data_IF_160956025688
#
_entry.id   IF_160956025688
#
_cell.length_a   1.000
_cell.length_b   1.000
_cell.length_c   1.000
_cell.angle_alpha   90.00
_cell.angle_beta   90.00
_cell.angle_gamma   90.00
#
_symmetry.space_group_name_H-M   'P 1'
#
loop_
_entity.id
_entity.type
_entity.pdbx_description
1 polymer ?
#
# COMPACT_ATOMS: atom_id res chain seq x y z
N UNK A 1 6.95 -22.88 38.68
CA UNK A 1 5.71 -24.00 39.79
C UNK A 1 4.27 -24.13 38.06
N UNK A 2 3.68 -23.01 37.83
CA UNK A 2 2.44 -22.79 37.06
C UNK A 2 3.27 -23.78 35.54
N UNK A 3 3.99 -23.55 34.97
CA UNK A 3 4.29 -23.99 33.25
C UNK A 3 4.71 -25.53 33.74
N UNK A 4 5.28 -25.89 34.87
CA UNK A 4 5.49 -27.13 34.72
C UNK A 4 4.05 -28.27 34.90
N UNK A 5 2.81 -27.76 35.69
CA UNK A 5 2.00 -28.19 36.00
C UNK A 5 0.83 -28.12 34.25
N UNK A 6 0.88 -26.99 33.74
CA UNK A 6 0.34 -27.32 32.33
C UNK A 6 1.32 -27.89 31.18
N UNK A 7 2.37 -28.47 31.31
CA UNK A 7 3.36 -29.11 30.59
C UNK A 7 2.77 -30.79 30.80
N UNK A 8 2.75 -31.12 32.15
CA UNK A 8 2.33 -32.22 32.55
C UNK A 8 1.06 -32.52 32.34
N UNK A 9 0.22 -31.64 32.12
CA UNK A 9 -1.28 -31.72 31.55
C UNK A 9 -1.37 -31.67 30.33
N UNK A 10 -0.33 -31.87 29.51
CA UNK A 10 -0.60 -31.82 27.77
C UNK A 10 -1.09 -30.99 27.52
N UNK A 11 -1.44 -29.55 28.05
CA UNK A 11 -1.70 -28.34 28.07
C UNK A 11 -0.82 -27.69 26.33
N UNK A 12 0.54 -27.45 27.08
CA UNK A 12 1.65 -27.15 26.67
C UNK A 12 1.73 -27.42 25.11
N UNK A 13 2.09 -28.32 24.74
CA UNK A 13 1.79 -29.32 23.61
C UNK A 13 0.91 -28.94 22.66
N UNK A 14 -0.37 -28.80 22.91
CA UNK A 14 -1.68 -28.61 22.23
C UNK A 14 -1.93 -27.44 21.76
N UNK A 15 -1.32 -26.49 23.02
CA UNK A 15 -1.19 -24.64 22.49
C UNK A 15 -0.02 -24.53 21.75
N UNK A 16 0.88 -25.19 21.84
CA UNK A 16 1.96 -25.23 20.80
C UNK A 16 1.66 -25.15 19.10
N UNK A 17 0.86 -26.58 19.14
CA UNK A 17 0.06 -26.76 17.19
C UNK A 17 -0.71 -26.33 17.41
N UNK A 18 -1.49 -25.33 18.04
CA UNK A 18 -2.18 -24.78 17.69
C UNK A 18 -1.95 -23.05 17.51
N UNK A 19 -1.21 -22.81 18.05
CA UNK A 19 -0.32 -21.33 17.51
C UNK A 19 0.71 -21.54 16.16
N UNK A 20 0.97 -22.88 16.43
CA UNK A 20 2.03 -22.66 15.08
C UNK A 20 1.20 -22.95 13.57
N UNK A 21 -0.24 -23.29 13.84
CA UNK A 21 -0.85 -23.95 13.03
C UNK A 21 -2.11 -22.35 12.26
N UNK A 22 -2.42 -22.17 13.33
CA UNK A 22 -3.48 -20.67 13.39
C UNK A 22 -3.31 -19.86 14.21
N UNK A 23 -3.22 -19.93 15.72
CA UNK A 23 -3.45 -18.76 16.39
C UNK A 23 -2.31 -17.25 16.25
N UNK A 24 -1.48 -18.07 15.89
CA UNK A 24 -0.26 -16.57 15.64
C UNK A 24 -0.64 -15.46 14.40
N UNK A 25 -1.82 -16.10 13.15
CA UNK A 25 -2.66 -15.15 12.59
C UNK A 25 -3.56 -14.50 13.11
N UNK A 26 -3.85 -14.93 14.02
CA UNK A 26 -5.29 -14.37 14.68
C UNK A 26 -4.85 -13.52 15.63
N UNK A 27 -3.22 -13.72 15.98
CA UNK A 27 -2.38 -12.53 17.16
C UNK A 27 -2.25 -11.58 16.47
N UNK A 28 -1.95 -11.41 15.04
CA UNK A 28 -1.69 -10.24 13.71
C UNK A 28 -2.97 -9.39 14.26
N UNK A 29 -4.35 -9.94 13.88
CA UNK A 29 -5.62 -9.55 13.63
C UNK A 29 -5.64 -8.79 15.16
N UNK A 30 -5.50 -9.08 15.97
CA UNK A 30 -5.68 -8.60 17.26
C UNK A 30 -4.96 -7.56 17.53
N UNK A 31 -3.54 -7.49 17.11
CA UNK A 31 -2.47 -6.16 17.79
C UNK A 31 -2.88 -5.24 16.37
N UNK A 32 -3.09 -5.69 15.34
CA UNK A 32 -3.57 -4.22 13.89
C UNK A 32 -4.87 -3.61 14.50
N UNK A 33 -5.52 -4.76 15.26
CA UNK A 33 -6.94 -3.75 15.74
C UNK A 33 -6.35 -3.07 17.17
N UNK A 34 -5.75 -3.28 17.98
CA UNK A 34 -5.13 -2.74 19.06
C UNK A 34 -4.29 -1.64 18.51
N UNK A 35 -3.58 -1.62 17.50
CA UNK A 35 -2.75 -0.30 17.12
C UNK A 35 -3.57 0.69 15.65
N UNK A 36 -4.58 -0.08 15.31
CA UNK A 36 -5.66 0.95 14.73
C UNK A 36 -6.32 1.64 15.34
N UNK A 37 -7.06 1.21 16.84
CA UNK A 37 -7.60 2.05 18.06
C UNK A 37 -6.67 2.60 18.72
N UNK A 38 -5.17 2.61 18.94
CA UNK A 38 -4.34 3.39 19.34
C UNK A 38 -3.87 4.72 18.70
N UNK A 39 -3.58 4.32 17.23
CA UNK A 39 -3.49 5.45 16.12
C UNK A 39 -4.99 6.10 16.21
N UNK A 40 -5.94 5.54 15.72
CA UNK A 40 -7.05 6.67 15.62
C UNK A 40 -7.92 7.41 17.12
N UNK A 41 -7.48 7.10 17.70
CA UNK A 41 -8.00 7.50 19.30
C UNK A 41 -7.27 8.83 19.24
N UNK A 42 -6.65 9.55 18.98
CA UNK A 42 -6.24 11.19 18.55
C UNK A 42 -8.25 11.76 18.55
N UNK A 43 -9.25 11.22 18.46
CA UNK A 43 -10.27 11.92 17.86
C UNK A 43 -11.77 12.10 19.01
N UNK A 44 -11.80 10.45 19.40
CA UNK A 44 -12.88 10.52 20.35
C UNK A 44 -13.07 9.43 21.14
N UNK A 45 -12.71 9.41 22.23
CA UNK A 45 -13.46 8.95 23.56
C UNK A 45 -12.18 8.76 24.74
N UNK A 46 -12.33 9.78 25.92
CA UNK A 46 -11.51 9.83 26.62
C UNK A 46 -11.58 8.53 27.57
N UNK A 47 -12.39 7.38 28.02
CA UNK A 47 -13.15 6.77 28.90
C UNK A 47 -11.76 5.44 28.37
N UNK A 48 -11.04 5.05 27.02
CA UNK A 48 -10.49 3.92 26.65
C UNK A 48 -8.87 4.39 26.68
N UNK A 49 -8.69 6.11 27.33
CA UNK A 49 -7.01 5.77 27.58
C UNK A 49 -6.30 5.33 28.97
N UNK A 50 -7.16 4.79 29.50
CA UNK A 50 -6.70 4.59 31.15
C UNK A 50 -6.37 3.21 30.88
N UNK A 51 -6.42 1.96 29.50
CA UNK A 51 -6.14 1.16 29.51
C UNK A 51 -5.02 0.52 28.47
N UNK A 52 -4.09 1.70 28.12
CA UNK A 52 -3.25 1.35 26.85
C UNK A 52 -1.49 1.25 27.69
N UNK A 53 -1.40 0.77 28.26
CA UNK A 53 0.09 0.43 29.04
C UNK A 53 1.44 0.60 27.64
N UNK A 54 0.99 0.77 26.33
CA UNK A 54 2.17 0.76 25.52
C UNK A 54 2.66 -0.73 24.99
N UNK A 55 1.85 -2.02 25.97
CA UNK A 55 2.35 -3.08 25.48
C UNK A 55 1.18 -3.70 24.41
N UNK A 56 1.99 -4.56 23.52
CA UNK A 56 1.30 -5.69 22.89
C UNK A 56 0.96 -6.83 23.38
N UNK A 57 -0.31 -7.43 23.04
CA UNK A 57 -0.78 -8.63 24.41
C UNK A 57 0.31 -9.71 24.04
N UNK A 58 0.34 -10.46 25.36
CA UNK A 58 1.50 -11.65 25.78
C UNK A 58 0.98 -12.61 24.21
N UNK A 59 2.02 -13.47 23.81
CA UNK A 59 2.42 -13.86 22.66
C UNK A 59 2.76 -15.61 23.15
N UNK A 60 1.91 -16.67 23.31
CA UNK A 60 2.35 -17.41 23.44
C UNK A 60 4.02 -18.26 23.73
N UNK A 61 4.87 -18.27 22.65
CA UNK A 61 6.24 -18.42 22.14
C UNK A 61 6.90 -17.16 23.41
N UNK A 62 6.45 -16.00 23.43
CA UNK A 62 7.48 -15.24 23.92
C UNK A 62 6.79 -15.44 25.78
N UNK A 63 5.89 -16.30 26.30
CA UNK A 63 5.54 -16.91 27.69
C UNK A 63 7.08 -17.95 27.49
N UNK A 64 6.69 -18.64 26.75
CA UNK A 64 7.77 -19.91 26.45
C UNK A 64 9.14 -19.60 26.85
N UNK A 65 9.29 -18.72 25.82
CA UNK A 65 10.83 -17.82 26.57
C UNK A 65 11.28 -17.17 27.64
N UNK A 66 10.54 -17.41 28.24
CA UNK A 66 10.67 -16.93 30.03
C UNK A 66 11.21 -17.87 30.53
N UNK A 67 10.86 -18.94 30.34
CA UNK A 67 11.62 -19.95 31.11
C UNK A 67 12.48 -21.24 30.80
N UNK A 68 13.27 -22.04 31.39
CA UNK A 68 14.37 -22.70 31.03
C UNK A 68 13.82 -24.06 30.02
N UNK A 69 12.36 -24.27 30.80
CA UNK A 69 12.04 -25.73 30.49
C UNK A 69 11.04 -25.09 29.51
N UNK A 70 10.70 -23.69 29.33
CA UNK A 70 9.79 -23.55 27.68
C UNK A 70 11.12 -23.66 26.27
N UNK A 71 11.97 -22.88 27.02
CA UNK A 71 13.20 -23.04 25.95
C UNK A 71 13.73 -24.52 25.13
N UNK A 72 13.68 -25.17 26.49
CA UNK A 72 14.25 -26.67 26.35
C UNK A 72 13.14 -27.18 24.77
N UNK A 73 12.09 -27.18 25.37
CA UNK A 73 11.03 -27.52 24.36
C UNK A 73 10.18 -27.18 23.26
N UNK A 74 11.10 -25.31 22.75
CA UNK A 74 11.07 -24.89 21.77
C UNK A 74 11.80 -25.58 20.66
N UNK A 75 13.05 -25.51 21.24
CA UNK A 75 14.39 -26.59 20.84
C UNK A 75 13.91 -27.32 20.23
N UNK A 76 13.34 -28.66 20.98
CA UNK A 76 13.12 -29.51 20.53
C UNK A 76 11.99 -30.03 19.44
N UNK A 77 11.28 -29.22 19.43
CA UNK A 77 10.00 -28.78 18.40
C UNK A 77 10.32 -28.37 17.18
N UNK A 78 11.55 -27.01 17.54
CA UNK A 78 12.00 -26.88 15.99
C UNK A 78 11.21 -25.76 15.18
N UNK A 79 10.48 -25.23 16.00
CA UNK A 79 9.75 -24.02 15.06
C UNK A 79 10.15 -23.09 14.82
N UNK A 80 10.81 -22.76 15.53
CA UNK A 80 11.85 -21.35 15.72
C UNK A 80 12.66 -21.57 14.29
N UNK A 81 13.14 -22.24 14.02
CA UNK A 81 13.71 -22.51 13.03
C UNK A 81 13.29 -22.53 11.82
N UNK A 82 12.31 -23.67 11.71
CA UNK A 82 11.02 -23.03 10.79
C UNK A 82 10.38 -21.83 10.45
N UNK A 83 10.03 -20.81 11.71
CA UNK A 83 9.76 -19.90 11.35
C UNK A 83 11.11 -18.63 10.71
N UNK A 84 12.41 -19.25 11.35
CA UNK A 84 13.63 -18.10 10.43
C UNK A 84 13.82 -18.59 9.35
N UNK A 85 13.64 -19.96 8.33
CA UNK A 85 13.51 -20.07 7.20
C UNK A 85 12.33 -19.64 6.78
N UNK A 86 10.92 -19.45 6.85
CA UNK A 86 10.35 -19.07 6.38
C UNK A 86 10.40 -17.80 5.85
N UNK A 87 10.34 -16.85 7.38
CA UNK A 87 10.92 -15.43 6.69
C UNK A 87 12.00 -15.17 5.72
N UNK A 88 12.98 -16.30 5.85
CA UNK A 88 14.25 -15.89 4.78
C UNK A 88 13.78 -15.88 3.15
N UNK A 89 12.33 -16.89 3.38
CA UNK A 89 12.03 -17.50 2.20
C UNK A 89 10.78 -16.15 1.79
N UNK A 90 10.49 -15.91 1.97
CA UNK A 90 9.27 -15.01 2.25
C UNK A 90 9.41 -13.53 1.95
N UNK A 91 10.91 -12.92 2.22
CA UNK A 91 11.38 -11.90 2.94
C UNK A 91 11.05 -10.57 1.66
N UNK A 92 10.59 -11.49 0.66
CA UNK A 92 10.15 -9.90 -1.07
C UNK A 92 8.81 -9.98 -1.07
N UNK A 93 8.23 -11.27 -0.41
CA UNK A 93 7.03 -11.31 -0.82
C UNK A 93 5.91 -10.01 -1.15
N UNK A 94 5.28 -9.84 -2.09
CA UNK A 94 4.46 -8.43 -1.86
C UNK A 94 3.06 -8.77 -2.84
N UNK A 95 2.91 -9.89 -3.37
CA UNK A 95 1.57 -9.99 -4.04
C UNK A 95 0.58 -11.02 -3.44
N UNK A 96 1.06 -12.07 -2.86
CA UNK A 96 -0.05 -13.00 -2.13
C UNK A 96 -0.41 -12.49 -0.06
N UNK A 97 -1.44 -12.15 -0.39
CA UNK A 97 -2.19 -11.61 1.03
C UNK A 97 -1.86 -12.73 2.28
N UNK A 98 -2.34 -13.80 2.07
CA UNK A 98 -2.14 -15.24 2.76
C UNK A 98 -0.70 -15.27 3.06
N UNK A 99 0.58 -15.78 2.38
CA UNK A 99 1.69 -15.71 2.62
C UNK A 99 2.35 -13.90 3.64
N UNK A 100 1.69 -12.78 2.99
CA UNK A 100 2.11 -11.48 3.60
C UNK A 100 1.66 -11.89 5.15
N UNK A 101 0.07 -12.54 5.52
CA UNK A 101 -0.08 -12.47 6.92
C UNK A 101 0.50 -13.37 7.45
N UNK A 102 1.09 -14.24 6.88
CA UNK A 102 1.68 -15.70 7.83
C UNK A 102 3.04 -15.14 7.80
N UNK A 103 3.54 -14.29 7.15
CA UNK A 103 4.79 -13.65 7.53
C UNK A 103 5.12 -12.78 8.60
N UNK A 104 3.67 -11.58 8.13
CA UNK A 104 3.83 -11.02 9.42
C UNK A 104 3.17 -11.60 10.93
N UNK A 105 2.68 -12.56 10.94
CA UNK A 105 2.14 -13.33 11.80
C UNK A 105 3.86 -14.45 12.92
N UNK A 106 4.47 -14.88 12.01
CA UNK A 106 5.60 -15.58 12.48
C UNK A 106 6.96 -14.46 13.08
N UNK A 107 6.69 -12.85 12.08
CA UNK A 107 7.81 -12.19 12.89
C UNK A 107 7.26 -11.43 13.86
N UNK A 108 6.00 -11.50 14.28
CA UNK A 108 5.55 -11.43 15.49
C UNK A 108 5.84 -12.20 16.39
N UNK A 109 5.81 -13.30 16.19
CA UNK A 109 6.04 -14.68 17.16
C UNK A 109 8.06 -14.53 17.23
N UNK A 110 8.91 -14.35 16.61
CA UNK A 110 10.44 -13.70 16.38
C UNK A 110 10.52 -12.88 17.74
N UNK A 111 9.54 -11.80 17.09
CA UNK A 111 9.78 -10.53 18.25
C UNK A 111 9.75 -10.86 19.47
N UNK A 112 8.27 -11.31 19.73
CA UNK A 112 8.34 -11.73 20.99
C UNK A 112 8.94 -12.72 21.67
N UNK A 113 9.67 -13.95 21.03
CA UNK A 113 10.59 -14.89 21.14
C UNK A 113 11.78 -13.68 22.03
N UNK A 114 12.57 -13.31 21.05
CA UNK A 114 13.48 -11.93 21.39
C UNK A 114 13.18 -11.18 22.63
N UNK A 115 11.82 -10.76 22.46
CA UNK A 115 11.86 -9.56 23.98
C UNK A 115 11.69 -9.94 25.49
N UNK A 116 12.81 -11.48 25.56
CA UNK A 116 13.08 -12.10 26.48
C UNK A 116 14.67 -12.67 26.86
N UNK A 117 15.12 -12.34 27.66
CA UNK A 117 16.80 -12.78 27.86
C UNK A 117 16.78 -13.98 27.20
N UNK A 118 15.71 -15.18 27.58
CA UNK A 118 15.82 -16.71 27.62
C UNK A 118 15.80 -17.10 25.87
N UNK A 119 15.01 -15.83 24.75
CA UNK A 119 14.77 -16.25 23.30
C UNK A 119 15.91 -15.44 22.90
N UNK A 120 16.79 -14.27 22.86
CA UNK A 120 17.84 -14.05 22.35
C UNK A 120 18.80 -15.24 21.50
N UNK A 121 18.84 -16.17 22.52
CA UNK A 121 20.55 -17.81 21.77
C UNK A 121 19.60 -18.17 20.83
N UNK A 122 18.12 -18.54 20.43
CA UNK A 122 17.31 -18.58 19.48
C UNK A 122 17.64 -17.91 17.99
N UNK A 123 17.34 -16.46 18.25
CA UNK A 123 18.02 -15.76 17.22
C UNK A 123 19.52 -15.30 16.71
N UNK A 124 20.13 -15.45 17.59
CA UNK A 124 21.78 -15.60 17.58
C UNK A 124 22.04 -17.15 16.69
N UNK A 125 21.90 -18.25 17.26
CA UNK A 125 21.79 -19.65 16.40
C UNK A 125 20.79 -19.91 15.13
N UNK A 126 19.90 -19.34 14.80
CA UNK A 126 19.36 -18.70 13.50
C UNK A 126 20.23 -17.60 13.12
N UNK A 127 20.60 -16.29 13.23
CA UNK A 127 21.28 -15.73 12.10
C UNK A 127 19.56 -14.64 11.96
N UNK A 128 18.49 -14.59 12.45
CA UNK A 128 17.36 -14.03 11.79
C UNK A 128 17.17 -12.74 11.85
N UNK A 129 18.16 -11.99 12.63
CA UNK A 129 18.04 -10.13 13.07
C UNK A 129 18.52 -9.43 11.62
N UNK A 130 19.43 -10.34 10.83
CA UNK A 130 19.97 -9.19 9.63
C UNK A 130 18.95 -9.61 8.59
N UNK A 131 18.09 -10.82 8.38
CA UNK A 131 17.19 -10.64 7.70
C UNK A 131 15.70 -9.87 7.97
N UNK A 132 15.36 -10.03 9.39
CA UNK A 132 14.14 -8.99 9.96
C UNK A 132 14.61 -7.18 9.66
N UNK A 133 16.01 -7.08 9.87
CA UNK A 133 16.32 -5.73 9.31
C UNK A 133 16.15 -5.42 7.55
N UNK A 134 16.83 -6.31 6.96
CA UNK A 134 16.33 -6.46 5.46
C UNK A 134 15.06 -5.82 4.89
N UNK A 135 14.22 -6.96 5.44
CA UNK A 135 12.85 -6.82 5.50
C UNK A 135 12.05 -5.53 5.66
N UNK A 136 12.59 -4.62 7.07
CA UNK A 136 12.37 -3.70 7.28
C UNK A 136 12.87 -2.43 6.44
N UNK A 137 14.05 -2.43 6.34
CA UNK A 137 14.11 -1.79 4.91
C UNK A 137 13.64 -1.87 3.71
N UNK A 138 13.78 -3.17 3.10
CA UNK A 138 13.76 -3.41 1.84
C UNK A 138 12.56 -3.95 1.06
N UNK A 139 11.80 -4.01 2.32
CA UNK A 139 10.63 -4.76 1.63
C UNK A 139 9.46 -3.87 0.91
N UNK A 140 8.97 -4.08 -0.53
CA UNK A 140 7.54 -3.43 -1.22
C UNK A 140 6.72 -3.35 -0.33
N UNK A 141 6.35 -3.93 0.26
CA UNK A 141 4.69 -3.98 1.56
C UNK A 141 5.18 -2.71 2.56
N UNK A 142 4.86 -1.95 2.77
CA UNK A 142 5.20 -1.12 4.20
C UNK A 142 4.83 -1.45 5.02
N UNK A 143 3.41 -2.48 5.17
CA UNK A 143 2.71 -2.97 6.22
C UNK A 143 3.42 -3.56 6.91
N UNK A 144 4.74 -4.55 6.17
CA UNK A 144 5.15 -5.61 6.65
C UNK A 144 6.51 -4.87 7.52
N UNK A 145 7.64 -3.85 6.74
CA UNK A 145 8.12 -2.78 7.02
C UNK A 145 8.20 -2.13 8.75
N UNK A 146 6.87 -1.71 9.14
CA UNK A 146 6.27 -1.36 9.78
C UNK A 146 6.21 -2.59 10.72
N UNK A 147 5.70 -3.92 11.05
CA UNK A 147 5.74 -5.19 11.88
C UNK A 147 7.12 -5.30 12.00
N UNK A 148 8.08 -5.30 11.14
CA UNK A 148 9.55 -4.82 11.39
C UNK A 148 9.82 -4.57 12.28
N UNK A 149 9.85 -2.98 12.29
CA UNK A 149 10.05 -1.70 13.13
C UNK A 149 9.46 -2.26 14.44
N UNK A 150 8.05 -2.71 14.71
CA UNK A 150 7.68 -3.17 15.98
C UNK A 150 8.33 -4.36 16.58
N UNK A 151 8.66 -5.31 15.81
CA UNK A 151 9.72 -6.45 15.96
C UNK A 151 10.69 -6.40 16.70
N UNK A 152 11.77 -5.09 15.55
CA UNK A 152 13.23 -4.61 15.90
C UNK A 152 13.20 -4.00 17.61
N UNK A 153 12.13 -3.23 17.70
CA UNK A 153 11.60 -2.60 19.11
C UNK A 153 11.45 -3.68 20.06
N UNK A 154 10.52 -4.38 20.10
CA UNK A 154 10.61 -5.85 20.56
C UNK A 154 11.90 -6.50 20.92
N UNK A 155 12.73 -6.56 20.30
CA UNK A 155 13.90 -7.03 20.43
C UNK A 155 15.21 -6.24 21.37
N UNK A 156 15.15 -5.20 21.13
CA UNK A 156 15.54 -3.95 21.67
C UNK A 156 15.54 -3.63 23.12
N UNK A 157 13.80 -4.30 23.86
CA UNK A 157 13.62 -4.06 25.13
C UNK A 157 14.57 -4.93 26.24
N UNK A 158 15.38 -5.81 25.67
CA UNK A 158 16.73 -6.41 26.49
C UNK A 158 17.98 -5.94 26.03
N UNK A 159 18.76 -6.18 27.29
CA UNK A 159 20.18 -5.29 26.84
C UNK A 159 20.87 -5.52 26.29
N UNK A 160 20.76 -7.43 25.87
CA UNK A 160 21.51 -7.85 25.32
C UNK A 160 21.05 -7.70 23.16
N UNK A 161 19.83 -7.59 23.35
CA UNK A 161 18.99 -7.58 22.30
C UNK A 161 19.33 -6.16 21.61
N UNK A 162 19.80 -4.49 22.51
CA UNK A 162 19.77 -3.65 22.32
C UNK A 162 21.49 -3.44 21.72
N UNK A 163 22.20 -3.95 22.37
CA UNK A 163 23.11 -4.05 22.06
C UNK A 163 23.72 -5.05 20.61
N UNK A 164 23.35 -5.86 20.41
CA UNK A 164 23.28 -6.86 18.72
C UNK A 164 22.72 -5.48 18.00
N UNK A 165 21.25 -4.54 18.15
CA UNK A 165 21.31 -3.55 17.35
C UNK A 165 22.16 -2.57 16.90
N UNK A 166 22.53 -2.40 17.56
CA UNK A 166 23.66 -1.55 17.90
C UNK A 166 24.52 -1.49 17.35
N UNK A 167 25.42 -2.83 16.85
CA UNK A 167 26.03 -3.48 16.02
C UNK A 167 25.85 -3.33 14.52
N UNK A 168 24.40 -3.45 14.08
CA UNK A 168 23.77 -3.14 12.68
C UNK A 168 23.45 -1.04 12.73
N UNK A 169 23.59 -0.37 13.79
CA UNK A 169 23.80 0.95 13.27
C UNK A 169 21.31 0.51 13.68
N UNK A 170 21.44 0.47 14.70
CA UNK A 170 19.93 0.46 15.21
C UNK A 170 20.01 0.80 16.51
N UNK A 171 20.06 1.98 16.77
CA UNK A 171 20.01 2.53 18.17
C UNK A 171 18.48 2.58 18.99
N UNK A 172 19.01 1.65 20.04
CA UNK A 172 18.00 1.36 21.27
C UNK A 172 18.10 2.99 22.15
N UNK A 173 16.47 3.27 22.57
CA UNK A 173 16.50 3.87 23.60
C UNK A 173 16.81 3.67 25.02
N UNK A 174 17.33 4.41 25.30
CA UNK A 174 17.38 3.93 26.86
C UNK A 174 16.62 4.96 28.08
N UNK A 175 16.31 4.43 29.13
CA UNK A 175 15.46 4.99 30.05
C UNK A 175 16.66 5.69 31.23
N UNK A 176 16.44 6.62 32.21
CA UNK A 176 17.41 7.48 32.76
C UNK A 176 17.87 6.32 33.79
N UNK A 177 17.68 4.82 33.73
CA UNK A 177 18.64 4.15 34.95
C UNK A 177 19.60 3.68 33.52
N UNK A 178 19.26 3.72 32.60
CA UNK A 178 20.46 3.10 31.72
C UNK A 178 19.59 1.71 31.06
N UNK A 179 18.10 1.41 31.40
CA UNK A 179 17.74 0.62 30.79
C UNK A 179 17.50 0.55 29.50
N UNK A 180 17.13 -0.88 28.31
CA UNK A 180 16.10 -0.23 27.16
C UNK A 180 14.77 -0.32 27.47
N UNK A 181 14.25 0.35 26.72
CA UNK A 181 12.79 1.07 26.84
C UNK A 181 12.20 -0.19 25.53
N UNK A 182 12.28 -0.82 24.99
CA UNK A 182 11.73 -1.46 23.84
C UNK A 182 11.62 -0.46 22.46
N UNK A 183 12.13 0.64 22.56
CA UNK A 183 12.23 1.31 21.20
C UNK A 183 13.30 1.43 20.42
N UNK A 184 13.71 1.35 19.13
CA UNK A 184 14.97 1.53 18.49
C UNK A 184 14.57 1.99 16.97
N UNK A 185 15.63 2.83 16.50
CA UNK A 185 15.55 3.33 15.59
C UNK A 185 16.74 3.02 14.13
N UNK A 186 16.61 3.42 13.15
CA UNK A 186 17.51 3.29 12.33
C UNK A 186 18.40 4.51 12.08
N UNK A 187 19.92 4.30 12.47
CA UNK A 187 20.92 5.64 12.26
C UNK A 187 20.63 5.93 11.06
N UNK A 188 20.58 5.53 9.94
CA UNK A 188 19.93 5.74 8.51
C UNK A 188 18.76 5.60 8.28
N UNK A 189 18.07 6.78 8.92
CA UNK A 189 16.69 6.94 8.52
C UNK A 189 16.41 6.89 7.36
N UNK A 190 16.61 7.87 6.35
CA UNK A 190 16.34 8.02 4.84
C UNK A 190 15.81 6.64 4.22
N UNK A 191 16.87 5.37 4.34
CA UNK A 191 17.04 4.03 3.99
C UNK A 191 15.72 3.31 4.40
N UNK A 192 15.53 3.67 5.35
CA UNK A 192 14.55 2.86 6.52
C UNK A 192 12.39 3.75 5.65
N UNK A 193 12.74 5.36 5.18
CA UNK A 193 11.34 5.94 5.04
C UNK A 193 11.37 5.91 3.84
N UNK A 194 12.39 5.87 2.83
CA UNK A 194 12.30 5.70 1.49
C UNK A 194 11.69 4.59 0.80
N UNK A 195 10.57 4.71 0.05
CA UNK A 195 9.72 4.18 -0.99
C UNK A 195 10.11 4.13 -2.23
N UNK A 196 10.26 3.42 -3.06
CA UNK A 196 10.85 3.80 -4.36
C UNK A 196 9.74 4.52 -5.21
N UNK A 197 9.93 4.98 -6.39
CA UNK A 197 8.60 5.70 -7.16
C UNK A 197 8.08 4.57 -7.95
N UNK A 198 7.48 4.48 -8.10
CA UNK A 198 7.09 3.87 -9.59
C UNK A 198 7.28 4.78 -11.02
N UNK A 199 7.99 3.91 -11.47
CA UNK A 199 7.78 4.51 -12.46
C UNK A 199 7.03 4.00 -13.88
N UNK A 200 6.25 5.35 -14.21
CA UNK A 200 5.16 5.33 -14.73
C UNK A 200 6.09 4.69 -16.33
N UNK A 201 4.63 3.74 -16.54
CA UNK A 201 5.33 3.39 -18.03
C UNK A 201 4.49 4.52 -19.26
N UNK A 202 5.62 5.34 -19.65
CA UNK A 202 5.10 6.30 -20.83
C UNK A 202 4.33 5.38 -21.68
N UNK A 203 3.31 5.10 -22.09
CA UNK A 203 2.68 4.54 -23.14
C UNK A 203 2.90 5.77 -24.22
N UNK A 204 3.49 5.78 -25.21
CA UNK A 204 3.19 6.57 -26.64
C UNK A 204 1.52 6.88 -26.91
N UNK A 205 1.45 8.18 -27.25
CA UNK A 205 0.16 8.90 -26.82
C UNK A 205 -0.36 8.89 -28.39
N UNK A 206 0.04 7.72 -29.26
CA UNK A 206 -0.94 7.67 -30.35
C UNK A 206 -2.46 7.73 -29.93
N UNK A 207 -3.25 9.04 -30.74
CA UNK A 207 -4.64 9.22 -30.49
C UNK A 207 -5.17 7.67 -30.64
N UNK A 208 -5.65 7.06 -29.63
CA UNK A 208 -6.23 5.72 -30.27
C UNK A 208 -7.58 6.10 -29.86
N UNK A 209 -8.43 6.87 -30.93
CA UNK A 209 -9.69 6.64 -30.70
C UNK A 209 -10.51 5.17 -30.33
N UNK A 210 -11.04 4.95 -29.65
CA UNK A 210 -11.99 3.57 -29.40
C UNK A 210 -13.22 3.95 -30.21
N UNK A 211 -13.79 2.63 -30.59
CA UNK A 211 -14.73 2.43 -31.57
C UNK A 211 -16.08 2.52 -30.70
N UNK A 212 -16.81 3.67 -30.80
CA UNK A 212 -17.96 3.67 -29.81
C UNK A 212 -18.84 2.43 -29.60
N UNK A 213 -19.34 2.31 -28.30
CA UNK A 213 -20.24 1.67 -28.23
C UNK A 213 -21.68 1.61 -28.53
N UNK A 214 -22.59 0.83 -29.15
CA UNK A 214 -23.86 0.82 -30.18
C UNK A 214 -25.20 0.63 -29.09
N UNK A 215 -24.84 -0.21 -28.20
CA UNK A 215 -25.98 -0.30 -27.40
C UNK A 215 -26.31 0.41 -26.06
N UNK A 216 -27.97 1.39 -26.27
CA UNK A 216 -28.19 2.95 -25.53
C UNK A 216 -27.82 2.43 -24.83
N UNK A 217 -27.87 1.56 -23.40
CA UNK A 217 -27.48 1.61 -22.06
C UNK A 217 -26.27 1.41 -21.80
N UNK A 218 -24.84 1.24 -22.71
CA UNK A 218 -23.85 1.16 -22.36
C UNK A 218 -23.06 2.55 -22.88
N UNK A 219 -23.83 3.61 -23.86
CA UNK A 219 -23.68 4.69 -24.64
C UNK A 219 -24.00 5.71 -22.56
N UNK A 220 -25.13 5.22 -22.28
CA UNK A 220 -26.17 6.34 -21.30
C UNK A 220 -24.57 5.95 -19.88
N UNK A 221 -24.02 4.95 -19.47
CA UNK A 221 -23.39 4.94 -18.53
C UNK A 221 -21.76 5.40 -18.97
N UNK A 222 -21.57 5.53 -20.26
CA UNK A 222 -20.09 6.36 -20.66
C UNK A 222 -20.43 7.51 -20.72
N UNK A 223 -21.51 8.13 -21.09
CA UNK A 223 -21.99 9.49 -21.00
C UNK A 223 -21.40 9.94 -19.23
N UNK A 224 -22.22 9.46 -18.54
CA UNK A 224 -22.53 9.74 -17.15
C UNK A 224 -20.84 9.70 -16.71
N UNK A 225 -20.28 8.52 -16.98
CA UNK A 225 -18.41 8.45 -16.71
C UNK A 225 -17.74 10.02 -17.27
N UNK A 226 -17.71 9.89 -18.27
CA UNK A 226 -17.38 11.50 -19.18
C UNK A 226 -17.85 12.59 -18.18
N UNK A 227 -19.17 12.65 -17.87
CA UNK A 227 -20.11 13.89 -17.11
C UNK A 227 -19.46 13.97 -15.66
N UNK A 228 -18.37 12.73 -15.24
CA UNK A 228 -18.06 13.06 -13.61
C UNK A 228 -16.48 13.84 -13.93
N UNK A 229 -16.06 13.97 -14.92
CA UNK A 229 -15.00 15.10 -15.08
C UNK A 229 -15.45 16.21 -14.87
N UNK A 230 -16.58 16.88 -15.46
CA UNK A 230 -17.01 18.51 -15.01
C UNK A 230 -18.10 18.43 -13.63
N UNK A 231 -17.21 19.24 -12.62
CA UNK A 231 -17.44 19.57 -11.32
C UNK A 231 -18.61 19.86 -11.13
N UNK A 232 -19.29 20.81 -12.30
CA UNK A 232 -20.75 21.56 -12.01
C UNK A 232 -21.98 19.88 -12.11
N UNK A 233 -21.99 18.96 -12.64
CA UNK A 233 -22.90 18.13 -13.29
C UNK A 233 -22.14 16.71 -12.49
N UNK A 234 -21.14 16.61 -11.95
CA UNK A 234 -20.18 15.27 -11.11
C UNK A 234 -21.53 14.70 -10.46
N UNK A 235 -21.71 15.45 -9.66
CA UNK A 235 -22.77 14.97 -8.86
C UNK A 235 -24.13 14.46 -9.25
N UNK A 236 -24.51 14.73 -10.01
CA UNK A 236 -25.94 14.36 -10.69
C UNK A 236 -25.36 13.16 -12.01
N UNK A 237 -24.48 12.95 -12.62
CA UNK A 237 -23.66 12.05 -13.16
C UNK A 237 -23.28 10.94 -12.05
N UNK A 238 -22.91 10.99 -11.02
CA UNK A 238 -23.00 9.80 -9.91
C UNK A 238 -24.30 9.54 -9.09
N UNK A 239 -25.39 10.48 -9.35
CA UNK A 239 -25.92 9.76 -8.84
C UNK A 239 -26.98 9.15 -9.62
N UNK A 240 -27.06 9.43 -11.01
CA UNK A 240 -26.94 8.37 -12.67
C UNK A 240 -26.45 7.21 -12.47
N UNK A 241 -25.33 7.05 -12.30
CA UNK A 241 -24.03 5.94 -12.03
C UNK A 241 -25.29 4.79 -11.33
N UNK A 242 -24.65 5.70 -9.81
CA UNK A 242 -25.51 4.64 -8.64
C UNK A 242 -27.25 3.94 -9.40
N UNK A 243 -27.88 4.92 -10.01
CA UNK A 243 -29.15 4.60 -10.18
C UNK A 243 -29.25 3.56 -10.96
N UNK A 244 -28.49 3.53 -11.81
CA UNK A 244 -28.16 2.45 -13.59
C UNK A 244 -27.41 1.31 -12.65
N UNK A 245 -26.38 1.13 -11.82
CA UNK A 245 -26.21 -0.07 -10.96
C UNK A 245 -26.46 -0.98 -10.60
N UNK A 246 -27.92 -0.32 -9.65
CA UNK A 246 -28.71 -0.67 -9.03
C UNK A 246 -29.78 -1.76 -10.28
N UNK A 247 -29.97 -1.39 -10.87
CA UNK A 247 -31.12 -1.61 -12.00
C UNK A 247 -30.36 -3.05 -13.06
N UNK A 248 -30.92 -4.05 -12.90
CA UNK A 248 -30.88 -5.48 -13.15
C UNK A 248 -30.33 -5.36 -15.20
N UNK A 249 -31.03 -4.01 -16.02
CA UNK A 249 -30.74 -3.69 -17.52
C UNK A 249 -29.06 -3.37 -17.55
N UNK A 250 -28.63 -2.71 -16.37
CA UNK A 250 -26.81 -2.40 -16.88
C UNK A 250 -26.06 -3.09 -15.88
N UNK A 251 -26.70 -4.62 -15.06
CA UNK A 251 -25.50 -5.33 -14.29
C UNK A 251 -24.81 -5.93 -15.10
N UNK A 252 -24.94 -6.16 -15.95
CA UNK A 252 -23.89 -6.67 -17.14
C UNK A 252 -22.77 -5.71 -17.73
N UNK A 253 -22.98 -4.74 -17.90
CA UNK A 253 -22.59 -3.65 -18.09
C UNK A 253 -21.13 -3.40 -17.03
N UNK A 254 -21.46 -3.33 -16.02
CA UNK A 254 -20.50 -3.30 -14.68
C UNK A 254 -19.77 -4.74 -14.51
N UNK A 255 -20.01 -5.44 -15.33
CA UNK A 255 -19.35 -6.76 -15.25
C UNK A 255 -18.37 -7.38 -16.40
N UNK A 256 -18.39 -6.46 -17.45
CA UNK A 256 -17.90 -6.49 -18.97
C UNK A 256 -16.56 -6.21 -19.23
N UNK A 257 -15.60 -6.73 -18.91
CA UNK A 257 -14.31 -6.23 -19.32
C UNK A 257 -13.74 -5.20 -20.24
N UNK A 258 -15.14 -5.23 -20.83
CA UNK A 258 -15.02 -4.22 -22.58
C UNK A 258 -15.20 -3.02 -21.69
N UNK A 259 -16.24 -2.57 -21.64
CA UNK A 259 -17.11 -1.32 -20.83
C UNK A 259 -15.78 -0.43 -19.65
N UNK A 260 -15.61 -1.93 -19.10
CA UNK A 260 -14.19 -1.59 -17.78
C UNK A 260 -12.95 -0.75 -18.97
N UNK A 261 -12.71 -1.59 -19.98
CA UNK A 261 -11.16 -0.72 -20.46
C UNK A 261 -12.27 0.50 -21.03
N UNK A 262 -13.30 1.19 -21.43
CA UNK A 262 -13.56 2.01 -21.82
C UNK A 262 -13.38 3.24 -20.84
N UNK A 263 -13.83 2.58 -19.56
CA UNK A 263 -13.75 3.38 -18.62
C UNK A 263 -12.41 3.59 -17.50
N UNK A 264 -11.53 2.87 -18.43
CA UNK A 264 -10.17 2.69 -18.11
C UNK A 264 -9.27 3.72 -18.93
N UNK A 265 -9.84 3.72 -20.81
CA UNK A 265 -9.44 4.34 -21.57
C UNK A 265 -9.67 6.01 -21.15
N UNK A 266 -11.25 6.47 -20.95
CA UNK A 266 -12.04 7.56 -20.28
C UNK A 266 -11.24 7.90 -19.37
N UNK A 267 -10.80 7.53 -17.99
CA UNK A 267 -10.07 8.29 -17.20
C UNK A 267 -8.60 8.73 -16.97
N UNK A 268 -8.18 7.84 -18.56
CA UNK A 268 -6.11 7.99 -18.50
C UNK A 268 -6.66 9.37 -19.95
N UNK A 269 -7.32 9.37 -20.36
CA UNK A 269 -7.82 10.50 -21.56
C UNK A 269 -7.72 11.75 -20.96
N UNK A 270 -9.16 11.72 -19.94
CA UNK A 270 -9.58 12.98 -19.31
C UNK A 270 -8.95 13.51 -18.19
N UNK A 271 -9.30 14.80 -17.67
CA UNK A 271 -8.55 14.54 -16.05
C UNK A 271 -9.78 14.50 -15.37
N UNK A 272 -9.74 13.41 -14.47
CA UNK A 272 -10.41 13.20 -12.71
C UNK A 272 -9.34 13.25 -11.70
N UNK A 273 -10.31 14.04 -10.31
CA UNK A 273 -10.23 14.01 -9.46
C UNK A 273 -9.61 12.21 -8.41
N UNK A 274 -8.84 12.05 -7.82
CA UNK A 274 -8.35 10.70 -7.52
C UNK A 274 -9.98 10.28 -6.79
N UNK A 275 -10.52 10.74 -5.78
CA UNK A 275 -11.95 9.99 -5.55
C UNK A 275 -12.78 9.80 -6.79
N UNK A 276 -12.69 10.75 -7.78
CA UNK A 276 -13.60 10.18 -8.88
C UNK A 276 -13.07 9.07 -9.81
N UNK A 277 -12.00 8.64 -10.27
CA UNK A 277 -11.22 7.41 -10.32
C UNK A 277 -11.29 6.41 -9.58
N UNK A 278 -11.16 6.85 -8.45
CA UNK A 278 -11.80 5.68 -7.42
C UNK A 278 -13.15 5.26 -7.74
N UNK A 279 -13.66 5.78 -7.32
CA UNK A 279 -15.69 5.74 -7.65
C UNK A 279 -15.49 5.23 -8.85
N UNK A 280 -15.17 5.57 -10.11
CA UNK A 280 -15.09 4.93 -11.06
C UNK A 280 -15.04 3.23 -11.71
N UNK A 281 -13.72 2.97 -10.66
CA UNK A 281 -13.00 1.93 -10.55
C UNK A 281 -13.90 0.89 -9.85
N UNK A 282 -14.61 1.06 -8.85
CA UNK A 282 -15.41 0.81 -7.98
C UNK A 282 -17.05 0.35 -7.98
N UNK A 283 -17.21 1.30 -9.45
CA UNK A 283 -18.35 0.91 -10.06
C UNK A 283 -18.40 -0.73 -10.45
N UNK A 284 -17.10 -1.22 -11.25
CA UNK A 284 -17.72 -2.10 -12.04
C UNK A 284 -16.74 -3.31 -10.57
N UNK A 285 -17.49 -4.53 -10.54
CA UNK A 285 -17.27 -5.81 -10.00
C UNK A 285 -16.32 -7.09 -10.96
N UNK A 286 -15.08 -6.22 -10.36
CA UNK A 286 -14.01 -7.29 -11.59
C UNK A 286 -12.79 -7.17 -11.05
N UNK A 287 -12.16 -8.24 -10.81
CA UNK A 287 -11.16 -9.27 -9.45
C UNK A 287 -10.07 -8.64 -10.19
N UNK A 288 -8.67 -7.97 -10.58
CA UNK A 288 -8.05 -7.82 -11.08
C UNK A 288 -7.13 -9.01 -11.12
N UNK A 289 -7.13 -9.96 -12.09
CA UNK A 289 -6.09 -11.27 -11.80
C UNK A 289 -5.56 -11.04 -13.72
N UNK A 290 -4.86 -12.19 -14.19
CA UNK A 290 -4.45 -12.60 -14.91
C UNK A 290 -5.33 -12.93 -16.27
N UNK A 291 -6.69 -13.66 -16.36
CA UNK A 291 -7.71 -13.22 -17.01
C UNK A 291 -8.44 -12.21 -17.62
N UNK A 292 -8.61 -11.29 -16.51
CA UNK A 292 -9.01 -9.78 -16.34
C UNK A 292 -7.67 -9.32 -17.73
N UNK A 293 -6.67 -9.30 -16.92
CA UNK A 293 -5.79 -8.35 -17.57
C UNK A 293 -5.34 -9.07 -19.61
N UNK A 294 -6.13 -10.72 -19.66
CA UNK A 294 -5.84 -10.64 -21.35
C UNK A 294 -7.13 -10.33 -21.83
N UNK A 295 -8.11 -10.12 -21.23
CA UNK A 295 -9.13 -9.50 -21.85
C UNK A 295 -9.22 -7.83 -22.00
N UNK A 296 -8.45 -7.44 -21.45
CA UNK A 296 -8.28 -6.19 -21.45
C UNK A 296 -7.13 -5.89 -22.66
N UNK A 297 -6.38 -6.63 -22.53
CA UNK A 297 -5.33 -6.93 -23.64
C UNK A 297 -5.81 -6.74 -25.08
N UNK A 298 -6.67 -7.71 -24.73
CA UNK A 298 -7.74 -7.98 -26.27
C UNK A 298 -8.89 -7.08 -26.96
N UNK A 299 -9.39 -6.16 -25.52
CA UNK A 299 -10.54 -5.34 -25.80
C UNK A 299 -9.81 -3.84 -26.40
N UNK A 300 -8.33 -3.88 -26.11
CA UNK A 300 -7.22 -2.80 -26.77
C UNK A 300 -7.19 -3.05 -28.29
N UNK A 301 -7.29 -4.10 -28.39
CA UNK A 301 -6.84 -4.41 -30.01
C UNK A 301 -7.68 -4.65 -31.05
N UNK A 302 -9.55 -5.00 -30.56
CA UNK A 302 -10.26 -5.26 -31.14
C UNK A 302 -11.24 -3.37 -30.86
N UNK A 303 -10.97 -3.02 -30.17
CA UNK A 303 -11.74 -1.56 -30.00
C UNK A 303 -11.08 -0.15 -30.65
N UNK A 304 -9.32 -0.38 -31.00
CA UNK A 304 -9.00 0.33 -31.74
C UNK A 304 -9.09 0.59 -33.11
N UNK A 305 -9.71 1.64 -33.49
CA UNK A 305 -9.98 2.75 -34.69
C UNK A 305 -9.05 2.10 -35.60
N UNK A 306 -9.53 1.20 -36.97
CA UNK A 306 -8.26 1.35 -37.94
C UNK A 306 -8.74 1.88 -38.74
N UNK A 307 -7.71 2.72 -39.37
CA UNK A 307 -7.31 3.95 -40.62
C UNK A 307 -8.60 3.50 -41.65
N UNK A 308 -8.89 2.57 -41.94
CA UNK A 308 -10.17 1.95 -42.82
C UNK A 308 -11.55 1.28 -42.95
N UNK A 309 -12.15 1.85 -41.73
CA UNK A 309 -13.48 2.20 -41.06
C UNK A 309 -14.03 3.29 -41.50
N UNK A 310 -15.25 3.39 -42.77
CA UNK A 310 -15.64 3.67 -43.06
C UNK A 310 -16.96 4.21 -41.91
N UNK A 311 -17.15 5.14 -41.53
CA UNK A 311 -18.12 5.58 -40.11
C UNK A 311 -19.04 5.80 -40.76
N UNK A 312 -20.46 5.97 -40.56
CA UNK A 312 -21.95 6.85 -40.70
C UNK A 312 -21.95 8.06 -40.17
N UNK A 313 -22.82 9.02 -40.25
CA UNK A 313 -22.71 10.45 -39.99
C UNK A 313 -22.96 9.85 -38.57
N UNK A 314 -24.00 9.46 -37.76
CA UNK A 314 -24.15 9.08 -36.67
C UNK A 314 -22.96 8.26 -35.97
N UNK A 315 -22.25 7.54 -36.26
CA UNK A 315 -21.10 7.26 -35.55
C UNK A 315 -20.07 8.32 -35.48
N UNK A 316 -20.20 9.37 -36.41
CA UNK A 316 -18.75 10.25 -36.78
C UNK A 316 -19.32 11.38 -35.44
N UNK A 317 -20.59 11.63 -35.23
CA UNK A 317 -21.19 12.35 -34.06
C UNK A 317 -20.78 11.91 -32.55
N UNK A 318 -21.36 10.74 -32.48
CA UNK A 318 -20.68 9.38 -31.37
C UNK A 318 -18.92 9.13 -31.30
N UNK A 319 -18.36 9.61 -32.27
CA UNK A 319 -16.66 9.62 -32.32
C UNK A 319 -16.36 10.97 -31.91
N UNK A 320 -17.65 12.15 -32.25
CA UNK A 320 -16.83 13.21 -31.55
C UNK A 320 -17.07 13.89 -29.98
N UNK A 321 -17.93 12.74 -29.32
CA UNK A 321 -18.49 12.58 -28.10
C UNK A 321 -16.83 11.92 -27.51
N UNK A 322 -16.67 10.88 -27.73
CA UNK A 322 -15.12 10.77 -28.02
C UNK A 322 -13.85 10.94 -28.98
N UNK A 323 -14.10 12.44 -28.69
CA UNK A 323 -13.21 13.32 -29.57
C UNK A 323 -11.65 12.75 -29.81
N UNK A 324 -10.82 13.59 -30.56
CA UNK A 324 -8.96 13.35 -30.92
C UNK A 324 -9.20 14.51 -29.76
N UNK A 325 -8.49 13.67 -28.39
CA UNK A 325 -8.09 14.93 -26.78
C UNK A 325 -6.72 14.94 -27.14
N UNK A 326 -6.31 16.72 -27.82
CA UNK A 326 -4.78 17.00 -27.88
C UNK A 326 -4.80 18.35 -29.15
N UNK A 327 -5.40 19.07 -28.34
CA UNK A 327 -4.81 20.44 -29.07
C UNK A 327 -4.29 21.07 -27.19
N UNK A 328 -2.97 21.32 -27.83
CA UNK A 328 -2.44 21.87 -26.49
C UNK A 328 -2.80 23.25 -26.37
N UNK A 329 -3.49 23.98 -25.15
CA UNK A 329 -4.36 24.90 -24.76
C UNK A 329 -3.02 25.73 -24.57
N UNK A 330 -2.50 26.95 -25.38
CA UNK A 330 -1.53 27.52 -25.45
C UNK A 330 -2.23 28.16 -23.72
N UNK A 331 -1.09 28.92 -23.07
CA UNK A 331 -1.83 29.25 -21.88
C UNK A 331 -2.48 30.80 -22.17
N UNK A 332 -3.71 30.77 -21.51
CA UNK A 332 -4.23 32.52 -21.49
C UNK A 332 -3.28 32.85 -20.76
N UNK A 333 -2.81 33.89 -21.03
CA UNK A 333 -2.21 35.09 -19.76
C UNK A 333 -2.78 36.12 -20.72
N UNK A 334 -3.48 37.21 -19.72
CA UNK A 334 -4.32 38.26 -19.80
C UNK A 334 -3.43 39.43 -20.33
N UNK A 335 -3.71 40.55 -21.74
CA UNK A 335 -3.56 41.58 -21.39
C UNK A 335 -2.66 42.43 -22.47
N UNK A 336 -3.78 43.08 -23.26
CA UNK A 336 -3.46 44.39 -24.31
C UNK A 336 -2.61 44.04 -25.45
N UNK A 337 -3.07 45.26 -26.34
CA UNK A 337 -2.91 45.66 -27.73
C UNK A 337 -1.50 45.38 -28.52
N UNK A 338 -1.42 44.80 -29.61
CA UNK A 338 -0.67 45.87 -30.86
C UNK A 338 -0.79 44.73 -31.89
N UNK A 339 -1.35 45.35 -33.27
CA UNK A 339 -1.38 44.40 -34.55
C UNK A 339 0.69 44.28 -35.06
N UNK A 340 0.33 43.55 -35.53
CA UNK A 340 1.39 43.00 -36.82
C UNK A 340 1.58 41.30 -36.90
N UNK A 341 1.80 40.99 -38.58
CA UNK A 341 1.46 39.87 -39.27
C UNK A 341 1.92 38.34 -38.51
N UNK A 342 1.57 37.31 -39.22
CA UNK A 342 1.88 36.01 -38.29
C UNK A 342 3.14 35.47 -38.82
N UNK A 343 3.96 34.78 -38.57
CA UNK A 343 5.07 33.98 -38.87
C UNK A 343 5.05 32.88 -38.77
N UNK A 344 5.14 32.17 -40.32
CA UNK A 344 5.70 30.75 -40.86
C UNK A 344 5.93 29.84 -39.68
N UNK A 345 5.39 28.51 -39.87
CA UNK A 345 5.72 27.75 -38.74
C UNK A 345 7.22 26.65 -38.74
N UNK A 346 7.62 26.93 -38.05
CA UNK A 346 8.65 26.19 -37.84
C UNK A 346 8.28 24.85 -37.00
N UNK A 347 8.96 23.90 -37.31
CA UNK A 347 9.02 22.61 -36.39
C UNK A 347 9.52 22.27 -35.27
N UNK A 348 8.92 22.63 -34.20
CA UNK A 348 10.01 22.35 -32.98
C UNK A 348 9.28 20.81 -32.57
N UNK A 349 10.45 19.81 -32.75
CA UNK A 349 10.06 18.18 -32.32
C UNK A 349 9.45 18.67 -30.29
N UNK A 350 8.37 18.39 -29.92
CA UNK A 350 7.44 18.24 -29.10
C UNK A 350 8.30 17.75 -27.99
N UNK A 351 8.90 18.08 -27.22
CA UNK A 351 9.10 17.68 -25.50
C UNK A 351 8.04 16.66 -25.19
N UNK A 352 8.34 15.36 -24.90
CA UNK A 352 7.27 14.68 -24.34
C UNK A 352 6.87 15.08 -22.96
N UNK A 353 6.13 15.64 -23.14
CA UNK A 353 5.13 16.19 -21.64
C UNK A 353 4.57 15.08 -20.52
N UNK A 354 5.94 15.41 -19.83
CA UNK A 354 5.61 14.09 -18.27
C UNK A 354 4.17 14.15 -18.32
N UNK A 355 4.14 12.76 -17.86
CA UNK A 355 2.24 12.47 -17.47
C UNK A 355 2.07 13.67 -15.82
N UNK A 356 1.10 13.81 -15.85
CA UNK A 356 0.26 14.62 -15.11
C UNK A 356 -0.04 13.68 -13.51
N UNK A 357 1.47 13.51 -13.22
CA UNK A 357 0.82 12.72 -11.55
C UNK A 357 2.07 13.72 -11.03
N UNK A 358 2.01 14.91 -10.76
CA UNK A 358 2.68 15.80 -9.35
C UNK A 358 2.41 15.02 -8.53
N UNK A 359 2.84 13.72 -7.98
CA UNK A 359 3.05 13.29 -6.61
C UNK A 359 4.45 13.80 -6.24
N UNK A 360 5.08 14.80 -6.34
CA UNK A 360 6.34 15.42 -5.51
C UNK A 360 5.73 15.99 -4.08
N UNK A 361 6.81 15.24 -2.87
CA UNK A 361 6.77 15.30 -1.84
C UNK A 361 6.81 17.14 -1.69
N UNK A 362 5.76 17.38 -1.00
CA UNK A 362 5.78 18.96 -0.35
C UNK A 362 7.16 19.33 0.25
N UNK A 363 8.08 19.74 -0.25
CA UNK A 363 9.20 20.21 0.35
C UNK A 363 9.17 21.23 0.92
N UNK A 364 7.87 21.29 2.50
CA UNK A 364 7.98 22.83 3.17
C UNK A 364 9.59 23.48 3.95
N UNK A 365 10.60 24.02 3.01
CA UNK A 365 11.75 24.62 3.64
C UNK A 365 11.04 25.06 4.71
N UNK A 366 11.52 24.75 6.35
CA UNK A 366 11.08 25.60 7.62
C UNK A 366 12.34 26.60 7.58
N UNK A 367 11.93 27.72 7.13
CA UNK A 367 12.36 28.74 7.53
C UNK A 367 13.52 28.94 8.40
N UNK A 368 14.64 28.81 8.77
CA UNK A 368 15.98 29.11 9.75
C UNK A 368 15.45 30.72 10.25
N UNK A 369 14.93 30.46 11.23
CA UNK A 369 15.29 31.76 11.85
C UNK A 369 16.34 32.61 12.13
N UNK A 370 16.74 33.67 11.29
CA UNK A 370 18.53 34.08 11.95
C UNK A 370 18.01 35.14 12.78
N UNK A 371 19.20 35.78 13.45
CA UNK A 371 19.02 36.72 14.28
C UNK A 371 18.75 36.67 15.94
N UNK A 372 19.86 36.34 16.84
CA UNK A 372 20.67 36.82 17.34
C UNK A 372 21.58 36.16 18.25
N UNK A 373 22.73 36.54 18.28
CA UNK A 373 23.29 37.50 19.25
C UNK A 373 24.94 37.96 19.17
N UNK A 374 24.66 39.66 19.03
CA UNK A 374 26.10 40.36 19.09
C UNK A 374 27.43 39.95 19.75
N UNK A 375 28.68 40.00 19.18
CA UNK A 375 29.90 40.26 20.29
C UNK A 375 29.45 41.33 20.96
N UNK A 376 29.70 41.32 22.30
CA UNK A 376 30.84 42.15 23.03
C UNK A 376 30.45 41.86 24.51
#
# INVERSE_FOLDING_TARGET
>A
MGFRYLYDAGYIDREMDMWFNERNIYYVVQVEVFLAKAFNNIANDDDDILAFDGTVPPHFYGEMAKTELGCQILQEKGHFAEFSQFIRKHSEECEDMELIMKLKSILWAVGNVGATEGGLPFLEEEEIIPAVLAIAEKSPVPSIRGTCFFVLGLISSTSQGAEILDDYSWEATLNPLGMPTGLCVPVDFESFITIPSWTPVVVDRTESRLIPPTVEAEIEVITAIQNLANTVIANAASRSLARMKSRPEYRRIFTSPTMFFRALHIISTQRYRLPIRRYIIDLFNLELNQDLVTKLKHAAKVLKVHSSCQLSESDTSRLSMFGPLGRPRRGSISDEEDELDPPKPTGDLLEPQKPVITLQPVNKIVGGFDDTTQVH
#
